data_IF_416435898029
#
_entry.id   IF_416435898029
#
_cell.length_a   1.000
_cell.length_b   1.000
_cell.length_c   1.000
_cell.angle_alpha   90.00
_cell.angle_beta   90.00
_cell.angle_gamma   90.00
#
_symmetry.space_group_name_H-M   'P 1'
#
loop_
_entity.id
_entity.type
_entity.pdbx_description
1 polymer ?
#
# COMPACT_ATOMS: atom_id res chain seq x y z
N UNK A 1 -20.94 15.91 -9.36
CA UNK A 1 -21.61 14.12 -9.93
C UNK A 1 -20.55 13.42 -10.16
N UNK A 2 -20.42 12.46 -8.47
CA UNK A 2 -19.39 11.25 -8.99
C UNK A 2 -19.51 10.16 -9.62
N UNK A 3 -18.70 9.86 -10.61
CA UNK A 3 -18.89 8.97 -11.69
C UNK A 3 -18.44 7.37 -11.42
N UNK A 4 -19.07 6.78 -10.26
CA UNK A 4 -18.40 6.09 -10.02
C UNK A 4 -18.39 4.91 -10.88
N UNK A 5 -17.77 4.19 -11.28
CA UNK A 5 -16.73 2.97 -12.25
C UNK A 5 -16.58 1.79 -11.61
N UNK A 6 -17.34 0.91 -11.96
CA UNK A 6 -16.95 -0.59 -11.66
C UNK A 6 -15.93 -1.24 -12.40
N UNK A 7 -14.92 -1.44 -12.10
CA UNK A 7 -14.03 -2.07 -12.70
C UNK A 7 -13.94 -3.74 -12.69
N UNK A 8 -13.31 -4.61 -13.65
CA UNK A 8 -13.43 -6.20 -13.71
C UNK A 8 -11.96 -6.91 -14.04
N UNK A 9 -11.33 -7.63 -13.67
CA UNK A 9 -10.10 -8.19 -14.31
C UNK A 9 -10.56 -9.65 -14.53
N UNK A 10 -10.26 -9.87 -15.87
CA UNK A 10 -10.16 -11.54 -16.19
C UNK A 10 -9.07 -11.77 -16.80
N UNK A 11 -8.89 -12.73 -16.91
CA UNK A 11 -8.20 -13.65 -17.78
C UNK A 11 -8.47 -14.58 -18.65
N UNK A 12 -8.20 -13.85 -19.83
CA UNK A 12 -7.81 -15.12 -21.34
C UNK A 12 -6.82 -15.39 -21.51
N UNK A 13 -7.46 -16.83 -21.59
CA UNK A 13 -6.57 -17.91 -22.08
C UNK A 13 -6.76 -18.42 -23.48
N UNK A 14 -5.70 -17.36 -24.30
CA UNK A 14 -5.79 -17.74 -25.93
C UNK A 14 -4.80 -19.64 -26.16
N UNK A 15 -4.90 -19.77 -27.28
CA UNK A 15 -4.95 -21.15 -27.14
C UNK A 15 -3.39 -21.85 -27.78
N UNK A 16 -2.35 -20.26 -27.39
CA UNK A 16 -1.27 -21.14 -27.40
C UNK A 16 -0.70 -20.32 -26.15
N UNK A 17 -0.18 -20.72 -24.77
CA UNK A 17 0.70 -20.14 -23.96
C UNK A 17 0.69 -18.89 -23.19
N UNK A 18 0.55 -17.89 -24.02
CA UNK A 18 0.58 -16.60 -23.57
C UNK A 18 -1.22 -16.30 -22.49
N UNK A 19 -1.02 -15.85 -21.47
CA UNK A 19 -2.07 -16.07 -20.38
C UNK A 19 -2.33 -14.62 -20.74
N UNK A 20 -3.03 -13.95 -21.11
CA UNK A 20 -3.69 -12.48 -21.29
C UNK A 20 -4.51 -11.90 -20.22
N UNK A 21 -4.36 -10.90 -19.28
CA UNK A 21 -4.82 -10.18 -18.69
C UNK A 21 -5.87 -8.87 -19.17
N UNK A 22 -6.88 -8.93 -18.78
CA UNK A 22 -8.15 -7.84 -19.55
C UNK A 22 -8.77 -7.32 -18.51
N UNK A 23 -8.42 -6.18 -18.58
CA UNK A 23 -8.81 -5.26 -17.07
C UNK A 23 -9.99 -3.80 -18.04
N UNK A 24 -11.43 -4.03 -17.63
CA UNK A 24 -12.56 -3.44 -18.05
C UNK A 24 -12.70 -2.21 -17.33
N UNK A 25 -13.40 -1.30 -17.65
CA UNK A 25 -13.83 -0.52 -17.08
C UNK A 25 -15.68 -0.45 -17.11
N UNK A 26 -16.19 -0.70 -16.35
CA UNK A 26 -17.70 -0.99 -16.88
C UNK A 26 -18.33 0.24 -16.44
N UNK A 27 -19.29 1.36 -16.76
CA UNK A 27 -20.54 2.16 -16.31
C UNK A 27 -21.12 1.77 -15.77
N UNK A 28 -21.78 2.51 -14.86
CA UNK A 28 -22.95 2.57 -13.88
C UNK A 28 -24.18 1.69 -14.22
N UNK A 29 -24.32 1.10 -16.08
CA UNK A 29 -25.08 0.27 -16.54
C UNK A 29 -24.47 -1.19 -16.80
N UNK A 30 -23.44 -1.28 -16.04
CA UNK A 30 -22.54 -2.60 -16.68
C UNK A 30 -22.46 -2.52 -17.68
N UNK A 31 -22.32 -1.47 -18.52
CA UNK A 31 -21.76 -1.79 -20.36
C UNK A 31 -19.92 -1.07 -20.17
N UNK A 32 -19.42 -1.70 -20.80
CA UNK A 32 -17.99 -1.82 -20.82
C UNK A 32 -17.58 -0.53 -21.67
N UNK A 33 -16.74 0.10 -20.99
CA UNK A 33 -16.52 1.73 -21.54
C UNK A 33 -15.11 1.37 -22.35
N UNK A 34 -13.97 0.87 -21.44
CA UNK A 34 -12.80 0.73 -21.72
C UNK A 34 -12.34 -0.48 -21.02
N UNK A 35 -10.98 -1.29 -22.38
CA UNK A 35 -10.61 -2.39 -22.09
C UNK A 35 -9.48 -2.35 -22.48
N UNK A 36 -8.38 -2.86 -21.30
CA UNK A 36 -7.19 -2.71 -21.01
C UNK A 36 -6.67 -4.13 -21.42
N UNK A 37 -5.54 -4.88 -22.13
CA UNK A 37 -4.99 -6.15 -22.36
C UNK A 37 -3.77 -6.04 -22.63
N UNK A 38 -3.08 -6.97 -21.47
CA UNK A 38 -1.35 -7.01 -21.46
C UNK A 38 -1.53 -8.73 -21.33
N UNK A 39 0.05 -9.15 -21.56
CA UNK A 39 0.20 -10.31 -21.33
C UNK A 39 0.66 -10.53 -19.72
N UNK A 40 -0.12 -11.85 -18.99
CA UNK A 40 0.65 -11.86 -17.64
C UNK A 40 1.86 -11.47 -17.37
N UNK A 41 2.76 -11.59 -18.40
CA UNK A 41 3.91 -11.92 -17.68
C UNK A 41 4.66 -9.71 -17.31
N UNK A 42 3.77 -9.19 -17.89
CA UNK A 42 3.86 -7.90 -17.95
C UNK A 42 2.87 -7.30 -16.60
N UNK A 43 2.79 -8.38 -15.67
CA UNK A 43 1.67 -7.67 -15.06
C UNK A 43 2.48 -7.05 -13.68
N UNK A 44 3.37 -7.31 -13.56
CA UNK A 44 4.53 -6.72 -12.01
C UNK A 44 4.81 -4.87 -12.97
N UNK A 45 5.21 -5.03 -14.01
CA UNK A 45 5.46 -3.78 -14.73
C UNK A 45 4.19 -3.15 -14.97
N UNK A 46 3.12 -3.29 -15.18
CA UNK A 46 2.22 -2.50 -15.27
C UNK A 46 1.30 -1.79 -14.19
N UNK A 47 2.02 -3.28 -12.49
CA UNK A 47 1.66 -2.84 -11.29
C UNK A 47 2.35 -1.57 -10.95
N UNK A 48 4.06 -1.58 -11.09
CA UNK A 48 4.85 -0.76 -10.67
C UNK A 48 4.13 0.98 -11.72
N UNK A 49 3.87 0.76 -13.23
CA UNK A 49 3.57 2.12 -13.69
C UNK A 49 2.09 2.45 -12.80
N UNK A 50 1.14 1.92 -12.52
CA UNK A 50 0.18 2.32 -11.67
C UNK A 50 0.24 3.27 -10.36
N UNK A 51 1.22 2.12 -9.75
CA UNK A 51 1.52 2.72 -8.47
C UNK A 51 2.39 4.07 -8.96
N UNK A 52 3.29 4.07 -9.55
CA UNK A 52 3.77 5.46 -10.18
C UNK A 52 3.08 6.44 -10.61
N UNK A 53 2.12 6.22 -10.73
CA UNK A 53 1.10 6.97 -11.52
C UNK A 53 0.39 7.45 -10.65
N UNK A 54 -0.35 6.40 -9.82
CA UNK A 54 -1.22 7.06 -8.27
C UNK A 54 0.28 8.01 -7.59
N UNK A 55 1.20 7.70 -7.43
CA UNK A 55 2.18 8.90 -7.06
C UNK A 55 2.21 10.41 -7.66
N UNK A 56 2.00 10.32 -8.82
CA UNK A 56 2.12 11.44 -9.64
C UNK A 56 0.37 11.81 -9.31
N UNK A 57 -0.89 11.05 -9.51
CA UNK A 57 -2.09 11.47 -9.38
C UNK A 57 -2.27 12.51 -7.94
N UNK A 58 -1.63 11.35 -7.03
CA UNK A 58 -1.87 12.35 -5.32
C UNK A 58 -0.68 13.22 -5.23
N UNK A 59 -0.15 14.11 -6.02
CA UNK A 59 0.66 14.79 -6.30
C UNK A 59 1.08 15.79 -5.17
N UNK A 60 2.16 15.14 -4.35
CA UNK A 60 2.68 16.08 -3.21
C UNK A 60 1.94 16.56 -2.46
N UNK A 61 1.77 15.64 -1.55
CA UNK A 61 1.52 16.00 0.30
C UNK A 61 0.47 14.35 0.83
N UNK A 62 0.55 13.48 0.53
CA UNK A 62 -0.10 12.68 1.31
C UNK A 62 0.87 11.52 0.86
N UNK A 63 1.47 11.39 2.34
CA UNK A 63 2.10 10.09 2.55
C UNK A 63 1.81 8.89 3.07
N UNK A 64 1.22 8.07 1.56
CA UNK A 64 1.04 6.60 1.26
C UNK A 64 2.77 5.79 1.16
N UNK A 65 3.34 5.62 2.53
CA UNK A 65 2.69 4.94 3.13
C UNK A 65 2.68 3.21 2.17
N UNK A 66 3.94 3.49 0.99
CA UNK A 66 4.05 1.69 0.85
C UNK A 66 4.77 1.36 2.21
N UNK A 67 4.76 0.08 2.60
CA UNK A 67 5.13 -0.69 3.92
C UNK A 67 6.45 -0.25 4.22
N UNK A 68 6.70 0.59 5.22
CA UNK A 68 7.84 0.96 6.01
C UNK A 68 7.58 -0.21 6.67
N UNK A 69 7.70 -1.07 6.61
CA UNK A 69 7.64 -2.23 7.60
C UNK A 69 9.24 -1.94 8.51
N UNK A 70 8.56 -1.91 9.87
CA UNK A 70 10.44 -1.70 10.73
C UNK A 70 10.44 -3.52 10.22
N UNK A 71 11.89 -3.61 10.59
CA UNK A 71 12.78 -4.71 10.07
C UNK A 71 12.29 -5.21 11.52
N UNK A 72 12.02 -6.70 11.80
CA UNK A 72 11.32 -7.22 13.04
C UNK A 72 12.59 -7.37 14.34
N UNK A 73 14.06 -7.32 13.30
CA UNK A 73 14.68 -7.20 14.91
C UNK A 73 14.68 -6.11 15.53
N UNK A 74 14.79 -4.69 14.26
CA UNK A 74 14.43 -3.38 15.17
C UNK A 74 13.10 -3.00 15.78
N UNK A 75 12.16 -3.64 15.27
CA UNK A 75 10.91 -3.89 16.13
C UNK A 75 10.97 -4.45 17.40
N UNK A 76 11.45 -5.65 17.35
CA UNK A 76 11.76 -6.39 19.04
C UNK A 76 12.98 -5.30 19.49
N UNK A 77 13.43 -4.56 19.41
CA UNK A 77 14.49 -3.52 19.84
C UNK A 77 13.79 -2.18 20.24
N UNK A 78 12.97 -1.50 19.74
CA UNK A 78 11.77 -0.86 19.31
C UNK A 78 11.17 -0.60 21.00
N UNK A 79 10.40 -2.24 20.86
CA UNK A 79 9.60 -2.31 21.95
C UNK A 79 10.59 -2.90 23.25
N UNK A 80 11.38 -3.23 23.48
CA UNK A 80 12.33 -3.35 24.66
C UNK A 80 12.57 -1.91 25.45
N UNK A 81 13.00 -0.80 24.02
CA UNK A 81 13.67 0.29 24.74
C UNK A 81 11.99 1.08 25.21
N UNK A 82 11.25 1.08 24.24
CA UNK A 82 9.67 1.31 24.74
C UNK A 82 9.55 1.04 26.32
N UNK A 83 9.38 -0.24 26.58
CA UNK A 83 9.78 -0.67 27.76
C UNK A 83 10.28 -0.19 29.03
N UNK A 84 11.57 0.11 28.21
CA UNK A 84 12.53 0.62 29.65
C UNK A 84 12.07 2.10 29.58
N UNK A 85 11.52 2.64 29.11
CA UNK A 85 10.72 4.35 29.51
C UNK A 85 11.15 4.66 28.17
N UNK A 86 11.93 4.83 27.11
CA UNK A 86 11.99 5.46 26.17
C UNK A 86 10.96 5.98 25.30
N UNK A 87 10.83 7.20 25.11
CA UNK A 87 9.93 8.16 24.43
C UNK A 87 9.87 7.27 23.33
N UNK A 88 8.65 7.73 22.05
CA UNK A 88 8.19 7.32 21.09
C UNK A 88 9.10 8.41 20.09
N UNK A 89 9.33 9.67 20.43
CA UNK A 89 9.71 11.11 19.97
C UNK A 89 11.08 10.50 19.98
N UNK A 90 12.53 9.54 21.17
CA UNK A 90 13.19 9.70 21.46
C UNK A 90 13.69 8.50 20.13
N UNK A 91 12.85 6.94 19.91
CA UNK A 91 13.10 6.23 19.43
C UNK A 91 12.73 6.94 18.22
N UNK A 92 12.09 7.59 17.56
CA UNK A 92 11.73 8.39 16.21
C UNK A 92 12.84 8.90 15.86
N UNK A 93 13.71 9.54 16.51
CA UNK A 93 15.01 10.08 16.59
C UNK A 93 16.44 9.76 16.02
N UNK A 94 16.35 8.31 17.18
CA UNK A 94 17.49 7.24 17.09
C UNK A 94 17.45 6.73 15.73
N UNK A 95 15.90 6.25 15.70
CA UNK A 95 16.00 4.96 14.59
C UNK A 95 15.73 5.74 13.22
N UNK A 96 15.66 6.95 12.68
CA UNK A 96 14.90 7.60 12.15
C UNK A 96 13.61 7.12 10.93
N UNK A 97 12.66 6.89 12.19
CA UNK A 97 11.51 6.34 11.88
C UNK A 97 10.31 7.35 11.91
N UNK A 98 9.19 7.36 11.60
CA UNK A 98 8.06 7.89 11.42
C UNK A 98 7.11 7.65 13.06
N UNK A 99 7.17 8.73 14.16
CA UNK A 99 6.69 8.36 15.45
C UNK A 99 4.94 7.23 15.08
N UNK A 100 4.48 7.57 14.18
CA UNK A 100 2.83 7.03 13.65
C UNK A 100 3.60 5.49 13.42
N UNK A 101 4.88 5.30 12.66
CA UNK A 101 4.96 3.88 12.24
C UNK A 101 5.41 3.35 13.32
N UNK A 102 6.22 3.85 14.28
CA UNK A 102 6.58 3.36 15.69
C UNK A 102 5.32 3.25 16.64
N UNK A 103 3.91 3.94 16.89
CA UNK A 103 3.02 3.97 17.35
C UNK A 103 2.17 2.53 16.35
N UNK A 104 1.80 2.56 15.47
CA UNK A 104 1.21 1.60 14.53
C UNK A 104 1.58 -0.11 14.91
N UNK A 105 3.03 0.29 14.91
CA UNK A 105 3.83 -1.39 15.35
C UNK A 105 3.87 -1.60 16.18
N UNK A 106 4.03 -0.92 17.77
CA UNK A 106 3.78 -0.99 19.00
C UNK A 106 2.14 -1.61 19.34
N UNK A 107 1.62 -0.86 18.93
CA UNK A 107 -0.33 -1.25 18.94
C UNK A 107 -0.29 -2.74 18.20
N UNK A 108 0.26 -2.97 17.25
CA UNK A 108 0.15 -4.21 16.66
C UNK A 108 0.77 -5.60 17.53
N UNK A 109 2.01 -4.94 18.73
CA UNK A 109 2.25 -5.90 19.29
C UNK A 109 1.20 -5.84 20.83
N UNK A 110 0.34 -5.29 20.54
CA UNK A 110 -0.90 -5.10 21.66
C UNK A 110 -0.65 -4.15 23.06
N UNK A 111 0.66 -3.39 22.79
CA UNK A 111 1.34 -2.16 23.65
C UNK A 111 0.15 -1.16 23.44
N UNK A 112 -0.38 -0.81 24.77
CA UNK A 112 -1.32 0.84 24.37
C UNK A 112 -0.53 1.40 24.76
N UNK A 113 -0.87 2.76 23.94
CA UNK A 113 -0.19 3.77 24.01
C UNK A 113 -1.11 4.92 24.44
N UNK A 114 -1.11 5.37 25.97
CA UNK A 114 -2.26 6.43 26.32
C UNK A 114 -1.15 7.76 25.15
N UNK A 115 -1.41 8.21 24.48
CA UNK A 115 -1.61 9.86 24.14
C UNK A 115 -2.81 10.52 25.46
N UNK A 116 -1.69 10.98 26.00
CA UNK A 116 -2.38 12.39 26.91
C UNK A 116 -2.49 13.93 25.43
N UNK A 117 -3.24 13.71 25.31
CA UNK A 117 -3.71 14.97 24.42
C UNK A 117 -3.92 16.51 24.99
#
# INVERSE_FOLDING_TARGET
>A
MNNVYNYSIDLKNEKKIEKTVVLKQLSQNSKEINTLEFPSDDIDAIIDALHQTKKAFVGLNGYHKEDESINPIILDTLVELFFSGISIRDLSSQYNLSELLIKTNLEKKGIVIFDEF
#
